data_IF_698318720165
#
_entry.id   IF_698318720165
#
_cell.length_a   1.000
_cell.length_b   1.000
_cell.length_c   1.000
_cell.angle_alpha   90.00
_cell.angle_beta   90.00
_cell.angle_gamma   90.00
#
_symmetry.space_group_name_H-M   'P 1'
#
loop_
_entity.id
_entity.type
_entity.pdbx_description
1 polymer ?
#
# COMPACT_ATOMS: atom_id res chain seq x y z
N UNK A 1 26.29 -14.01 -6.03
CA UNK A 1 25.14 -13.53 -4.84
C UNK A 1 26.65 -12.61 -4.08
N UNK A 2 26.19 -11.04 -4.39
CA UNK A 2 26.78 -10.13 -3.77
C UNK A 2 26.81 -9.91 -2.21
N UNK A 3 27.94 -9.58 -1.55
CA UNK A 3 27.88 -9.78 0.03
C UNK A 3 26.60 -8.43 0.55
N UNK A 4 26.01 -7.54 -0.34
CA UNK A 4 25.37 -6.23 -0.31
C UNK A 4 23.91 -6.70 -0.27
N UNK A 5 23.34 -7.85 -0.03
CA UNK A 5 21.98 -7.97 0.20
C UNK A 5 21.61 -8.79 1.56
N UNK A 6 23.02 -9.22 2.43
CA UNK A 6 22.64 -9.30 3.95
C UNK A 6 21.71 -8.83 4.30
N UNK A 7 20.32 -8.81 4.71
CA UNK A 7 19.56 -8.39 5.92
C UNK A 7 19.97 -7.58 7.08
N UNK A 8 20.39 -6.45 6.70
CA UNK A 8 20.89 -5.53 7.95
C UNK A 8 20.14 -5.26 9.07
N UNK A 9 18.65 -6.05 9.11
CA UNK A 9 17.72 -5.62 9.94
C UNK A 9 16.80 -6.89 10.85
N UNK A 10 16.57 -6.71 11.69
CA UNK A 10 16.02 -8.09 12.35
C UNK A 10 14.30 -8.06 12.44
N UNK A 11 14.11 -9.00 11.36
CA UNK A 11 12.75 -9.33 11.10
C UNK A 11 12.06 -9.45 12.65
N UNK A 12 10.71 -8.82 12.40
CA UNK A 12 9.93 -8.71 13.50
C UNK A 12 9.04 -10.16 13.26
N UNK A 13 8.33 -10.79 14.22
CA UNK A 13 7.46 -11.91 14.11
C UNK A 13 6.56 -11.54 13.73
N UNK A 14 5.45 -10.21 13.47
CA UNK A 14 4.39 -9.83 12.54
C UNK A 14 5.25 -9.43 11.06
N UNK A 15 6.21 -9.00 10.46
CA UNK A 15 6.72 -8.69 9.54
C UNK A 15 6.88 -10.31 8.82
N UNK A 16 7.39 -11.02 9.63
CA UNK A 16 7.07 -12.29 9.28
C UNK A 16 5.90 -13.42 8.89
N UNK A 17 4.98 -12.83 9.57
CA UNK A 17 3.53 -13.11 8.64
C UNK A 17 3.06 -12.17 7.97
N UNK A 18 3.59 -11.21 7.78
CA UNK A 18 2.92 -10.17 6.61
C UNK A 18 4.10 -10.72 5.30
N UNK A 19 5.25 -10.81 5.41
CA UNK A 19 6.12 -11.45 4.40
C UNK A 19 5.55 -13.34 4.39
N UNK A 20 5.21 -13.78 4.72
CA UNK A 20 4.32 -14.93 4.75
C UNK A 20 3.18 -14.90 3.52
N UNK A 21 2.48 -14.09 3.97
CA UNK A 21 1.18 -14.26 3.64
C UNK A 21 1.05 -13.37 1.98
N UNK A 22 2.11 -12.40 2.11
CA UNK A 22 1.66 -11.99 0.27
C UNK A 22 3.34 -12.55 -0.75
N UNK A 23 4.12 -13.31 0.29
CA UNK A 23 5.26 -14.15 -0.66
C UNK A 23 4.76 -15.59 -1.35
N UNK A 24 3.15 -15.98 -0.81
CA UNK A 24 2.44 -16.62 -1.46
C UNK A 24 1.39 -16.68 -2.51
N UNK A 25 2.36 -17.11 -3.67
CA UNK A 25 1.82 -17.28 -5.05
C UNK A 25 1.74 -15.35 -6.02
N UNK A 26 3.42 -15.38 -5.46
CA UNK A 26 3.84 -14.09 -6.63
C UNK A 26 3.31 -14.09 -7.91
N UNK A 27 4.01 -15.05 -7.97
CA UNK A 27 4.13 -15.51 -9.94
C UNK A 27 2.76 -15.09 -10.42
N UNK A 28 1.59 -15.70 -9.62
CA UNK A 28 0.26 -15.34 -10.13
C UNK A 28 -0.32 -14.22 -9.64
N UNK A 29 -0.26 -13.06 -9.14
CA UNK A 29 -0.30 -12.04 -9.18
C UNK A 29 0.14 -10.81 -10.36
N UNK A 30 1.32 -11.54 -10.82
CA UNK A 30 2.00 -10.87 -11.84
C UNK A 30 1.61 -11.07 -12.89
N UNK A 31 0.86 -12.12 -13.14
CA UNK A 31 -0.04 -13.09 -14.54
C UNK A 31 -1.44 -12.46 -14.69
N UNK A 32 -1.76 -12.21 -13.64
CA UNK A 32 -3.40 -12.04 -13.63
C UNK A 32 -3.79 -10.56 -13.03
N UNK A 33 -2.93 -10.11 -11.88
CA UNK A 33 -3.63 -8.44 -11.51
C UNK A 33 -2.10 -7.45 -12.00
N UNK A 34 -1.35 -7.86 -13.21
CA UNK A 34 0.06 -7.17 -13.80
C UNK A 34 0.79 -6.88 -12.84
N UNK A 35 0.83 -7.41 -11.55
CA UNK A 35 1.90 -7.28 -10.37
C UNK A 35 1.16 -6.10 -9.63
N UNK A 36 0.30 -5.08 -9.89
CA UNK A 36 -0.78 -4.30 -8.82
C UNK A 36 -0.91 -5.16 -7.78
N UNK A 37 -0.99 -5.01 -6.38
CA UNK A 37 -2.05 -5.44 -5.27
C UNK A 37 -2.94 -4.01 -4.58
N UNK A 38 -3.10 -3.31 -5.34
CA UNK A 38 -3.99 -2.32 -4.87
C UNK A 38 -5.39 -2.56 -5.46
N UNK A 39 -6.88 -2.02 -4.53
CA UNK A 39 -8.37 -2.07 -4.83
C UNK A 39 -8.24 -1.34 -6.31
N UNK A 40 -7.70 -0.65 -6.63
CA UNK A 40 -7.77 0.67 -7.84
C UNK A 40 -9.17 1.30 -7.59
N UNK A 41 -8.97 2.27 -8.22
CA UNK A 41 -9.74 3.58 -8.22
C UNK A 41 -10.78 3.54 -9.43
N UNK A 42 -12.05 3.02 -9.58
CA UNK A 42 -13.24 2.84 -10.24
C UNK A 42 -14.04 4.22 -11.18
N UNK A 43 -13.23 5.03 -11.52
CA UNK A 43 -13.78 6.23 -11.82
C UNK A 43 -14.77 5.92 -12.97
N UNK A 44 -15.66 6.76 -13.42
CA UNK A 44 -16.80 6.48 -14.61
C UNK A 44 -15.40 6.66 -15.90
N UNK A 45 -16.37 5.00 -16.71
CA UNK A 45 -15.85 4.90 -17.95
C UNK A 45 -14.42 3.27 -17.97
N UNK A 46 -13.81 3.29 -16.50
CA UNK A 46 -12.75 2.21 -15.83
C UNK A 46 -14.04 0.86 -15.48
N UNK A 47 -13.32 -0.07 -16.81
CA UNK A 47 -13.94 -1.39 -16.37
C UNK A 47 -13.13 -2.30 -16.25
N UNK A 48 -11.69 -2.68 -16.29
CA UNK A 48 -10.66 -3.19 -16.25
C UNK A 48 -9.84 -3.07 -14.99
N UNK A 49 -9.71 -4.05 -13.78
CA UNK A 49 -9.43 -3.96 -12.65
C UNK A 49 -7.29 -3.46 -13.35
N UNK A 50 -6.80 -3.59 -13.85
CA UNK A 50 -5.48 -2.98 -14.30
C UNK A 50 -5.65 -1.30 -14.40
N UNK A 51 -6.23 -1.20 -15.60
CA UNK A 51 -7.14 0.55 -15.83
C UNK A 51 -7.41 1.04 -14.27
N UNK A 52 -8.06 0.68 -13.29
CA UNK A 52 -8.52 1.08 -12.09
C UNK A 52 -7.28 1.15 -11.13
N UNK A 53 -6.46 0.28 -10.89
CA UNK A 53 -4.98 0.19 -10.32
C UNK A 53 -4.14 1.17 -11.14
N UNK A 54 -4.15 1.48 -12.18
CA UNK A 54 -3.23 2.38 -12.38
C UNK A 54 -3.92 4.12 -12.31
N UNK A 55 -5.09 4.01 -12.31
CA UNK A 55 -5.82 5.42 -12.06
C UNK A 55 -5.46 5.54 -10.62
N UNK A 56 -5.50 5.21 -9.79
CA UNK A 56 -4.95 4.91 -8.31
C UNK A 56 -3.78 5.83 -8.60
N UNK A 57 -2.26 4.47 -8.95
CA UNK A 57 -1.09 5.48 -8.76
C UNK A 57 -1.17 6.64 -9.24
N UNK A 58 -1.76 6.90 -10.35
CA UNK A 58 -1.95 8.23 -11.19
C UNK A 58 -2.58 9.01 -10.46
N UNK A 59 -3.54 8.84 -9.50
CA UNK A 59 -4.26 9.83 -8.77
C UNK A 59 -2.76 9.98 -7.39
N UNK A 60 -2.27 8.89 -6.84
CA UNK A 60 -1.46 9.28 -6.02
C UNK A 60 -0.15 9.99 -6.31
N UNK A 61 0.55 10.01 -7.75
CA UNK A 61 1.68 10.55 -8.50
C UNK A 61 1.19 12.57 -8.52
N UNK A 62 -0.27 12.31 -8.88
CA UNK A 62 -0.75 13.48 -9.07
C UNK A 62 -0.74 14.19 -7.45
N UNK A 63 -1.19 13.60 -6.55
CA UNK A 63 -1.58 14.03 -5.03
C UNK A 63 -0.05 14.65 -4.80
N UNK A 64 1.37 13.86 -5.14
CA UNK A 64 2.34 14.09 -4.61
C UNK A 64 3.03 15.52 -5.10
N UNK A 65 2.16 15.81 -6.68
CA UNK A 65 2.75 16.70 -7.15
C UNK A 65 4.02 16.13 -7.83
N UNK A 66 4.51 14.44 -8.45
CA UNK A 66 5.49 14.08 -8.80
C UNK A 66 6.15 15.24 -10.09
N UNK A 67 7.38 15.41 -10.21
CA UNK A 67 7.89 15.86 -11.43
C UNK A 67 9.24 15.11 -11.58
N UNK A 68 10.01 15.68 -12.47
CA UNK A 68 11.34 15.73 -12.91
C UNK A 68 12.90 15.58 -11.88
N UNK A 69 12.31 16.54 -11.06
CA UNK A 69 12.97 16.87 -9.69
C UNK A 69 12.47 15.49 -8.74
N UNK A 70 11.66 15.26 -8.34
CA UNK A 70 11.10 14.47 -7.43
C UNK A 70 12.13 13.20 -6.95
N UNK A 71 12.25 13.35 -5.94
CA UNK A 71 13.37 12.19 -5.18
C UNK A 71 12.52 11.24 -4.42
N UNK A 72 11.87 10.06 -5.28
CA UNK A 72 10.19 9.67 -4.57
C UNK A 72 10.84 8.43 -3.90
N UNK A 73 10.34 7.85 -2.64
CA UNK A 73 10.50 6.39 -1.48
C UNK A 73 9.45 6.13 -1.90
N UNK A 74 9.13 4.83 -2.73
CA UNK A 74 7.82 4.01 -2.45
C UNK A 74 7.93 2.82 -1.05
N UNK A 75 7.10 3.04 -0.23
CA UNK A 75 6.95 1.90 1.15
C UNK A 75 6.06 1.13 0.85
N UNK A 76 6.65 -0.45 1.00
CA UNK A 76 5.16 -1.14 0.70
C UNK A 76 5.26 -1.43 -0.44
N UNK A 77 6.16 -1.31 -1.77
CA UNK A 77 6.01 -1.11 -3.39
C UNK A 77 5.55 -2.04 -4.03
N UNK A 78 5.15 -3.36 -2.89
CA UNK A 78 5.00 -4.47 -3.36
C UNK A 78 6.03 -5.49 -4.45
N UNK A 79 5.45 -5.78 -5.83
CA UNK A 79 5.99 -6.27 -6.87
C UNK A 79 6.46 -4.96 -8.18
N UNK A 80 6.22 -3.91 -7.67
CA UNK A 80 6.92 -2.74 -8.37
C UNK A 80 6.11 -2.03 -9.47
N UNK A 81 4.91 -2.72 -9.98
CA UNK A 81 4.35 -2.43 -10.57
C UNK A 81 3.89 -1.08 -10.98
N UNK A 82 3.33 -0.02 -9.84
CA UNK A 82 3.14 1.29 -9.42
C UNK A 82 4.55 2.14 -9.52
N UNK A 83 5.77 1.42 -9.26
CA UNK A 83 7.05 2.27 -9.37
C UNK A 83 6.82 2.84 -10.99
N UNK A 84 7.44 0.81 -11.33
CA UNK A 84 6.96 1.33 -12.90
C UNK A 84 6.10 2.55 -13.97
N UNK A 85 4.91 2.46 -13.13
CA UNK A 85 4.08 3.32 -14.25
C UNK A 85 4.43 4.88 -13.21
N UNK A 86 4.74 5.22 -12.17
CA UNK A 86 5.06 6.55 -11.98
C UNK A 86 6.29 6.50 -12.42
N UNK A 87 7.21 5.99 -12.79
CA UNK A 87 7.95 5.84 -13.85
C UNK A 87 8.29 6.53 -15.21
N UNK A 88 7.00 6.18 -15.88
CA UNK A 88 7.32 6.36 -16.83
C UNK A 88 5.65 7.62 -17.39
N UNK A 89 5.27 7.80 -16.13
CA UNK A 89 4.02 8.86 -16.57
C UNK A 89 4.31 10.02 -15.82
N UNK A 90 5.19 10.17 -14.80
CA UNK A 90 5.81 10.95 -14.08
C UNK A 90 7.16 11.38 -14.11
N UNK A 91 8.17 10.76 -14.51
CA UNK A 91 9.25 10.43 -14.93
C UNK A 91 10.42 11.25 -13.70
N UNK A 92 9.77 10.93 -12.21
CA UNK A 92 10.75 11.66 -11.11
C UNK A 92 12.28 10.96 -11.34
N UNK A 93 12.89 11.79 -10.84
CA UNK A 93 14.61 11.64 -11.07
C UNK A 93 14.73 10.01 -10.27
N UNK A 94 14.59 9.97 -9.39
CA UNK A 94 14.99 8.85 -9.35
C UNK A 94 13.99 8.35 -8.00
N UNK A 95 13.19 7.01 -8.06
CA UNK A 95 12.05 6.03 -7.01
C UNK A 95 12.89 5.27 -6.11
N UNK A 96 13.22 5.37 -5.00
CA UNK A 96 13.77 4.31 -4.14
C UNK A 96 12.22 3.53 -3.52
N UNK A 97 12.36 2.31 -3.75
CA UNK A 97 11.24 1.28 -3.48
C UNK A 97 11.37 0.31 -2.44
N UNK A 98 10.54 0.21 -1.80
CA UNK A 98 11.15 -0.57 -0.31
C UNK A 98 9.90 -1.56 0.15
N UNK A 99 9.98 -3.24 0.41
CA UNK A 99 8.93 -4.16 0.44
C UNK A 99 9.35 -4.71 1.61
N UNK A 100 9.16 -5.16 2.40
CA UNK A 100 9.53 -6.48 3.62
C UNK A 100 9.06 -7.89 2.86
N UNK A 101 8.56 -8.16 1.82
CA UNK A 101 8.78 -9.75 0.58
C UNK A 101 9.66 -9.46 -0.22
N UNK A 102 10.81 -10.60 0.27
CA UNK A 102 12.12 -10.91 -0.74
C UNK A 102 10.88 -10.72 -2.22
N UNK A 103 10.64 -11.90 -2.27
CA UNK A 103 10.00 -12.00 -3.57
C UNK A 103 9.64 -10.98 -4.35
N UNK A 104 8.71 -9.52 -4.12
CA UNK A 104 8.26 -8.38 -4.18
C UNK A 104 9.42 -8.04 -5.08
N UNK A 105 10.86 -7.96 -4.12
CA UNK A 105 11.56 -6.94 -4.15
C UNK A 105 12.68 -7.79 -5.50
N UNK A 106 12.34 -9.05 -5.62
CA UNK A 106 13.17 -9.78 -6.81
C UNK A 106 12.00 -9.57 -8.09
N UNK A 107 10.72 -9.53 -7.99
CA UNK A 107 9.59 -9.46 -9.00
C UNK A 107 10.32 -7.86 -9.44
N UNK A 108 10.32 -6.84 -8.72
CA UNK A 108 10.48 -5.45 -9.00
C UNK A 108 11.41 -5.13 -9.40
N UNK A 109 12.95 -5.39 -9.39
CA UNK A 109 13.88 -5.55 -9.91
C UNK A 109 13.60 -6.19 -11.30
N UNK A 110 13.43 -6.88 -11.87
CA UNK A 110 13.08 -7.71 -13.19
C UNK A 110 11.86 -6.47 -13.95
N UNK A 111 10.79 -6.36 -13.43
CA UNK A 111 10.07 -5.87 -14.18
C UNK A 111 11.05 -4.16 -14.59
N UNK A 112 11.61 -3.71 -13.23
CA UNK A 112 12.62 -2.58 -13.72
C UNK A 112 13.56 -2.55 -15.06
N UNK A 113 14.31 -3.65 -15.00
CA UNK A 113 14.90 -4.15 -16.39
C UNK A 113 14.00 -4.03 -17.43
N UNK A 114 12.91 -4.80 -17.84
CA UNK A 114 12.51 -5.69 -18.52
C UNK A 114 11.57 -3.99 -19.13
N UNK A 115 11.50 -3.13 -18.28
CA UNK A 115 11.01 -1.39 -18.44
C UNK A 115 11.73 -0.81 -19.17
N UNK A 116 13.27 -1.15 -18.88
CA UNK A 116 14.76 -0.08 -19.11
C UNK A 116 14.27 0.98 -18.27
N UNK A 117 13.75 0.87 -17.09
CA UNK A 117 14.28 1.68 -16.03
C UNK A 117 14.80 1.66 -14.91
N UNK A 118 15.64 0.67 -14.70
CA UNK A 118 16.53 0.23 -13.56
C UNK A 118 17.75 1.20 -13.22
N UNK A 119 18.11 2.04 -13.82
CA UNK A 119 18.83 3.36 -13.79
C UNK A 119 18.04 4.52 -12.73
N UNK A 120 17.10 4.15 -12.69
CA UNK A 120 15.93 5.19 -12.52
C UNK A 120 15.35 4.42 -10.97
N UNK A 121 15.10 3.42 -11.13
CA UNK A 121 14.13 2.73 -10.13
C UNK A 121 15.11 1.31 -9.11
N UNK A 122 15.04 1.64 -8.28
CA UNK A 122 16.09 1.25 -7.23
C UNK A 122 14.72 0.41 -6.15
N UNK A 123 15.22 -1.28 -6.15
CA UNK A 123 14.01 -2.03 -4.96
C UNK A 123 15.17 -2.39 -3.91
N UNK A 124 14.90 -2.54 -3.15
CA UNK A 124 15.30 -2.30 -1.77
C UNK A 124 14.36 -3.43 -0.69
N UNK A 125 15.15 -4.43 0.20
CA UNK A 125 14.83 -5.35 0.93
C UNK A 125 14.52 -4.68 2.32
N UNK A 126 13.89 -4.31 3.22
CA UNK A 126 13.44 -3.89 4.40
C UNK A 126 11.99 -4.05 5.04
N UNK A 127 12.43 -2.85 6.35
CA UNK A 127 10.65 -2.82 6.96
C UNK A 127 10.79 -1.40 6.76
N UNK A 128 9.20 -1.13 6.81
CA UNK A 128 8.90 0.61 6.97
C UNK A 128 9.10 1.12 8.13
N UNK A 129 9.32 0.54 9.46
CA UNK A 129 9.77 1.21 10.85
C UNK A 129 10.53 1.32 10.83
N UNK A 130 12.16 1.22 10.02
CA UNK A 130 13.58 1.41 10.25
C UNK A 130 13.86 1.22 8.78
N UNK A 131 13.92 2.57 8.38
CA UNK A 131 13.67 3.32 6.65
C UNK A 131 15.39 3.07 6.66
N UNK A 132 16.05 2.22 5.90
CA UNK A 132 17.76 2.37 5.40
C UNK A 132 18.17 2.83 4.95
N UNK A 133 17.33 4.35 4.71
CA UNK A 133 18.25 5.35 4.36
C UNK A 133 18.44 6.93 5.34
N UNK A 134 19.05 7.77 4.85
CA UNK A 134 19.64 8.84 5.90
C UNK A 134 18.87 9.94 5.77
N UNK A 135 19.15 10.70 6.68
CA UNK A 135 17.70 11.91 7.20
C UNK A 135 17.67 12.82 6.12
N UNK A 136 16.49 13.20 5.89
CA UNK A 136 16.38 14.11 4.74
C UNK A 136 16.99 14.30 3.19
N UNK A 137 16.63 12.48 2.78
CA UNK A 137 16.89 12.10 1.50
C UNK A 137 15.56 11.84 0.55
N UNK A 138 14.61 12.07 0.58
CA UNK A 138 14.15 12.52 -0.40
C UNK A 138 12.68 13.42 -0.01
N UNK A 139 12.79 13.87 -1.64
CA UNK A 139 11.64 15.10 -1.81
C UNK A 139 9.75 14.42 -0.61
N UNK A 140 9.51 13.20 -1.77
CA UNK A 140 8.05 12.52 -1.73
C UNK A 140 8.15 11.40 -1.21
N UNK A 141 7.45 10.91 -0.67
CA UNK A 141 6.80 9.64 -0.05
C UNK A 141 5.79 9.04 -0.51
N UNK A 142 5.90 7.99 -0.84
CA UNK A 142 4.36 7.53 -1.23
C UNK A 142 3.78 6.01 -0.63
N UNK A 143 3.02 5.36 -0.05
CA UNK A 143 2.54 4.06 0.69
C UNK A 143 1.23 3.81 -0.14
N UNK A 144 0.91 2.75 -0.77
CA UNK A 144 -0.62 2.21 -1.56
C UNK A 144 -0.69 1.09 -0.54
N UNK A 145 -1.75 1.00 0.00
CA UNK A 145 -2.43 -0.12 0.81
C UNK A 145 -0.92 -1.31 1.35
N UNK A 146 -0.41 -0.57 2.22
CA UNK A 146 0.71 -1.14 3.17
C UNK A 146 0.75 -0.44 4.64
N UNK A 147 0.58 0.99 4.65
CA UNK A 147 0.38 1.15 5.97
C UNK A 147 -0.49 0.58 7.29
N UNK A 148 -1.88 0.17 6.53
CA UNK A 148 -2.15 -0.94 7.84
C UNK A 148 -1.77 -2.19 8.06
N UNK A 149 -0.78 -2.62 7.66
CA UNK A 149 0.11 -3.39 7.93
C UNK A 149 1.22 -3.44 9.08
N UNK A 150 1.88 -1.78 8.35
CA UNK A 150 3.11 -1.94 9.35
C UNK A 150 3.46 -1.73 10.89
N UNK A 151 4.21 -2.39 11.37
CA UNK A 151 3.75 -2.01 13.12
C UNK A 151 4.83 -1.13 13.88
N UNK A 152 4.61 -0.04 14.05
CA UNK A 152 3.02 0.47 13.77
C UNK A 152 2.86 1.47 12.53
N UNK A 153 1.99 2.02 12.48
CA UNK A 153 2.01 3.13 11.39
C UNK A 153 2.39 4.32 12.08
N UNK A 154 2.31 4.45 13.31
CA UNK A 154 3.29 5.65 13.84
C UNK A 154 4.67 5.62 13.84
N UNK A 155 4.98 4.46 13.87
CA UNK A 155 6.61 4.07 13.66
C UNK A 155 7.24 4.47 12.10
N UNK A 156 5.89 4.07 11.61
CA UNK A 156 6.74 4.58 10.02
C UNK A 156 5.86 6.17 9.74
N UNK A 157 5.17 6.91 10.28
CA UNK A 157 5.14 7.89 10.41
C UNK A 157 6.30 8.99 10.74
N UNK A 158 7.03 8.23 11.77
CA UNK A 158 8.31 8.91 12.05
C UNK A 158 9.30 8.56 11.36
N UNK A 159 9.81 7.12 11.28
CA UNK A 159 10.27 7.22 9.55
C UNK A 159 10.45 7.87 8.61
N UNK A 160 9.32 7.74 7.77
CA UNK A 160 8.20 9.11 6.89
C UNK A 160 9.33 10.08 7.59
N UNK A 161 8.70 10.60 8.46
CA UNK A 161 9.26 11.94 8.61
C UNK A 161 10.92 12.46 9.04
N UNK A 162 11.58 11.53 9.38
CA UNK A 162 12.85 11.72 9.40
C UNK A 162 13.72 11.45 8.13
N UNK A 163 13.09 10.50 6.70
CA UNK A 163 14.21 10.80 5.92
C UNK A 163 13.17 11.41 4.91
N UNK A 164 11.83 11.91 5.05
CA UNK A 164 11.93 13.29 4.07
C UNK A 164 11.95 14.84 4.50
N UNK A 165 12.64 15.47 3.75
CA UNK A 165 13.46 16.97 3.11
C UNK A 165 11.90 17.71 4.09
N UNK A 166 12.28 18.94 5.13
CA UNK A 166 11.68 20.20 5.27
C UNK A 166 10.80 20.64 4.25
N UNK A 167 9.03 20.43 4.35
CA UNK A 167 8.39 20.62 3.00
C UNK A 167 8.10 19.67 2.63
N UNK A 168 8.34 18.41 2.32
CA UNK A 168 8.60 16.98 1.80
C UNK A 168 6.80 17.01 1.60
N UNK A 169 6.43 15.95 0.77
CA UNK A 169 5.31 15.89 0.71
C UNK A 169 4.94 14.08 1.11
N UNK A 170 4.25 13.92 1.91
CA UNK A 170 3.86 12.20 1.92
C UNK A 170 1.59 12.07 1.36
N UNK A 171 2.22 11.28 0.62
CA UNK A 171 0.61 10.62 0.22
C UNK A 171 0.80 9.17 0.43
N UNK A 172 -0.29 9.01 1.09
CA UNK A 172 -0.50 7.54 1.56
C UNK A 172 -2.08 7.21 1.26
N UNK A 173 -2.61 5.69 0.35
CA UNK A 173 -3.86 5.04 0.19
C UNK A 173 -3.77 3.94 1.37
N UNK A 174 -5.23 3.82 2.10
CA UNK A 174 -5.04 3.07 3.34
C UNK A 174 -6.66 3.20 3.55
N UNK A 175 -6.83 2.59 4.68
CA UNK A 175 -8.11 1.91 5.40
C UNK A 175 -8.47 2.87 6.50
N UNK A 176 -9.24 2.97 6.73
CA UNK A 176 -9.89 3.94 7.90
C UNK A 176 -11.14 3.09 8.52
N UNK A 177 -10.92 3.76 9.50
CA UNK A 177 -12.71 3.31 10.05
C UNK A 177 -14.08 4.89 9.67
N UNK A 178 -14.83 4.50 9.04
CA UNK A 178 -15.60 5.79 8.93
C UNK A 178 -16.29 6.45 10.57
N UNK A 179 -16.49 5.37 11.43
CA UNK A 179 -16.64 5.57 12.73
C UNK A 179 -16.27 4.48 13.23
N UNK A 180 -16.28 5.03 14.82
CA UNK A 180 -15.61 3.93 15.91
C UNK A 180 -17.19 3.01 15.99
N UNK A 181 -16.56 1.90 16.62
CA UNK A 181 -17.62 0.39 16.53
C UNK A 181 -18.63 0.88 17.47
N UNK A 182 -19.95 0.70 17.40
CA UNK A 182 -21.39 0.91 18.34
C UNK A 182 -21.23 0.00 19.37
N UNK A 183 -21.42 -1.43 18.77
CA UNK A 183 -22.32 -2.75 19.71
C UNK A 183 -20.46 -3.76 19.06
N UNK A 184 -21.56 -4.52 19.68
CA UNK A 184 -20.70 -6.05 19.86
C UNK A 184 -20.38 -6.31 18.48
N UNK A 185 -21.00 -6.58 17.68
CA UNK A 185 -20.95 -6.79 16.45
C UNK A 185 -20.25 -6.12 15.44
N UNK A 186 -20.04 -4.57 15.79
CA UNK A 186 -18.81 -3.66 14.86
C UNK A 186 -17.66 -4.01 15.53
N UNK A 187 -17.23 -4.17 16.77
CA UNK A 187 -16.23 -5.34 17.39
C UNK A 187 -15.59 -5.87 16.81
N UNK A 188 -16.37 -7.15 16.71
CA UNK A 188 -16.48 -8.28 16.38
C UNK A 188 -15.83 -8.48 14.75
N UNK A 189 -16.80 -7.91 13.73
CA UNK A 189 -15.92 -7.75 12.65
C UNK A 189 -14.50 -6.48 12.34
N UNK A 190 -14.36 -5.80 13.09
CA UNK A 190 -13.31 -5.14 13.22
C UNK A 190 -12.43 -6.46 13.72
N UNK A 191 -12.58 -6.63 14.80
CA UNK A 191 -11.14 -7.85 15.67
C UNK A 191 -10.92 -8.86 14.64
N UNK A 192 -12.14 -9.29 13.45
CA UNK A 192 -11.81 -10.42 13.17
C UNK A 192 -11.30 -10.25 11.48
N UNK A 193 -11.50 -8.66 11.14
CA UNK A 193 -10.96 -8.33 10.15
C UNK A 193 -9.36 -8.29 10.00
N UNK A 194 -9.09 -7.48 11.04
CA UNK A 194 -7.72 -6.92 11.12
C UNK A 194 -6.45 -8.72 11.70
N UNK A 195 -7.23 -9.34 12.16
CA UNK A 195 -6.61 -10.65 12.57
C UNK A 195 -6.24 -10.96 10.73
N UNK A 196 -7.73 -11.06 10.40
CA UNK A 196 -7.17 -11.98 9.06
C UNK A 196 -5.95 -11.30 8.09
N UNK A 197 -6.25 -9.66 8.09
CA UNK A 197 -5.62 -9.36 7.34
C UNK A 197 -4.05 -9.15 7.96
N UNK A 198 -3.85 -9.37 9.37
CA UNK A 198 -2.37 -8.88 9.63
C UNK A 198 -2.03 -7.47 10.37
N UNK A 199 -3.58 -7.02 10.60
CA UNK A 199 -3.38 -5.71 10.68
C UNK A 199 -3.35 -5.39 12.61
N UNK A 200 -1.95 -4.57 12.95
CA UNK A 200 -1.61 -4.13 14.44
C UNK A 200 -3.24 -3.48 15.08
N UNK A 201 -3.34 -3.65 16.38
CA UNK A 201 -4.25 -2.96 16.91
C UNK A 201 -4.28 -1.41 16.54
N UNK A 202 -3.10 -0.86 16.92
CA UNK A 202 -2.92 0.40 16.59
C UNK A 202 -2.73 0.96 15.75
N UNK A 203 -3.14 -0.06 14.58
CA UNK A 203 -3.49 0.77 12.69
C UNK A 203 -4.96 1.08 13.03
N UNK A 204 -6.06 0.13 13.60
CA UNK A 204 -7.54 0.93 13.83
C UNK A 204 -7.64 1.85 13.91
N UNK A 205 -7.58 2.55 12.96
CA UNK A 205 -8.31 3.85 13.29
C UNK A 205 -9.38 5.16 12.52
N UNK A 206 -9.73 5.47 12.92
CA UNK A 206 -10.49 6.60 11.60
C UNK A 206 -10.23 7.84 11.47
N UNK A 207 -10.54 8.32 10.37
CA UNK A 207 -10.13 9.55 9.38
C UNK A 207 -9.32 10.86 10.84
N UNK A 208 -10.22 10.76 12.03
CA UNK A 208 -9.29 11.91 12.77
C UNK A 208 -8.67 11.45 13.42
N UNK A 209 -8.42 10.37 13.82
CA UNK A 209 -7.33 9.42 14.68
C UNK A 209 -6.04 9.15 14.14
N UNK A 210 -6.14 9.11 12.80
CA UNK A 210 -5.16 8.80 11.39
C UNK A 210 -4.63 10.32 11.31
N UNK A 211 -5.42 11.61 11.58
CA UNK A 211 -4.60 12.65 11.24
C UNK A 211 -4.06 13.46 12.41
N UNK A 212 -4.35 12.98 13.93
CA UNK A 212 -4.00 13.26 14.87
C UNK A 212 -2.47 12.36 14.62
N UNK A 213 -2.48 11.07 14.34
CA UNK A 213 -1.42 10.50 13.96
C UNK A 213 -0.35 11.39 13.59
N UNK A 214 -0.16 11.87 11.94
CA UNK A 214 -0.03 12.10 11.59
C UNK A 214 0.55 13.67 11.95
N UNK A 215 -0.44 14.35 12.95
CA UNK A 215 -0.16 15.82 13.31
C UNK A 215 1.25 15.65 14.54
N UNK A 216 0.92 14.72 15.65
CA UNK A 216 2.24 14.25 16.64
C UNK A 216 3.39 13.44 15.91
N UNK A 217 3.50 13.17 14.84
CA UNK A 217 4.74 12.54 14.24
C UNK A 217 5.10 13.82 12.99
N UNK A 218 4.91 15.30 13.32
CA UNK A 218 4.92 16.28 12.97
C UNK A 218 5.07 16.55 10.95
N UNK A 219 3.81 16.22 10.68
CA UNK A 219 3.09 16.75 9.89
C UNK A 219 2.19 17.65 9.83
N UNK A 220 1.96 18.42 9.26
CA UNK A 220 1.02 19.63 8.95
C UNK A 220 0.26 19.63 7.20
N UNK A 221 -0.58 20.47 7.42
CA UNK A 221 -1.77 20.51 5.43
C UNK A 221 -1.91 19.45 5.50
N UNK A 222 -2.94 18.48 6.40
CA UNK A 222 -2.83 17.38 6.38
C UNK A 222 -4.64 17.50 5.39
N UNK A 223 -4.50 16.81 4.16
CA UNK A 223 -6.02 16.54 3.31
C UNK A 223 -6.24 15.02 4.08
N UNK A 224 -7.21 14.77 4.08
CA UNK A 224 -8.01 13.47 4.21
C UNK A 224 -9.24 13.74 2.82
N UNK A 225 -9.04 12.66 2.32
CA UNK A 225 -10.46 12.42 0.75
C UNK A 225 -11.02 11.39 1.30
N UNK A 226 -12.13 10.85 1.41
CA UNK A 226 -13.07 9.34 1.48
C UNK A 226 -13.18 8.62 0.17
N UNK A 227 -12.46 7.89 -0.55
CA UNK A 227 -12.89 7.82 -2.03
C UNK A 227 -13.29 5.52 -2.13
N UNK A 228 -13.76 5.66 -0.72
CA UNK A 228 -14.63 4.21 -0.83
C UNK A 228 -15.20 3.19 -1.70
N UNK A 229 -15.90 4.69 -1.61
CA UNK A 229 -16.99 4.32 -3.37
C UNK A 229 -16.48 4.15 -4.30
N UNK A 230 -15.51 4.75 -5.01
CA UNK A 230 -14.91 4.80 -5.80
C UNK A 230 -13.88 3.86 -5.96
N UNK A 231 -13.51 2.56 -4.82
CA UNK A 231 -12.52 1.77 -4.50
C UNK A 231 -13.30 0.46 -4.23
N UNK A 232 -13.44 0.21 -3.09
CA UNK A 232 -14.46 -1.10 -2.83
C UNK A 232 -15.21 -1.85 -3.11
N UNK A 233 -15.99 -0.95 -3.84
CA UNK A 233 -17.24 -1.81 -5.03
C UNK A 233 -16.86 -2.25 -5.92
N UNK A 234 -16.04 -1.56 -6.23
CA UNK A 234 -15.07 -2.13 -8.00
C UNK A 234 -14.37 -3.29 -7.86
N UNK A 235 -13.55 -3.05 -6.88
CA UNK A 235 -12.80 -4.30 -6.82
C UNK A 235 -13.92 -5.66 -5.66
N UNK A 236 -14.34 -4.98 -5.14
CA UNK A 236 -15.64 -6.39 -5.07
C UNK A 236 -16.15 -7.06 -6.04
N UNK A 237 -16.63 -7.01 -7.60
CA UNK A 237 -17.27 -7.25 -8.07
C UNK A 237 -16.06 -7.70 -9.36
N UNK A 238 -15.21 -7.20 -9.11
CA UNK A 238 -14.04 -7.37 -10.13
C UNK A 238 -13.74 -9.51 -9.11
N UNK A 239 -13.36 -9.03 -8.04
CA UNK A 239 -13.00 -10.58 -7.09
C UNK A 239 -13.60 -11.65 -7.50
N UNK A 240 -15.11 -11.41 -8.01
CA UNK A 240 -16.54 -12.38 -8.27
C UNK A 240 -16.60 -12.68 -9.92
N UNK A 241 -15.86 -12.03 -10.86
CA UNK A 241 -15.92 -12.42 -12.13
C UNK A 241 -15.03 -14.21 -11.83
N UNK A 242 -15.72 -14.74 -13.12
CA UNK A 242 -15.53 -15.96 -13.04
C UNK A 242 -14.09 -16.77 -13.35
N UNK A 243 -13.47 -15.61 -14.09
CA UNK A 243 -12.38 -15.91 -14.77
C UNK A 243 -11.19 -15.66 -13.48
N UNK A 244 -11.30 -14.23 -12.73
CA UNK A 244 -10.85 -14.59 -11.45
C UNK A 244 -10.66 -15.55 -10.63
N UNK A 245 -11.91 -15.75 -10.22
CA UNK A 245 -12.20 -17.11 -9.30
C UNK A 245 -11.12 -18.32 -9.30
N UNK A 246 -11.48 -18.79 -11.10
CA UNK A 246 -10.57 -19.58 -11.25
C UNK A 246 -9.66 -19.52 -10.85
N UNK A 247 -8.52 -18.19 -11.30
CA UNK A 247 -7.20 -18.25 -11.35
C UNK A 247 -6.48 -17.88 -9.66
N UNK A 248 -7.77 -17.58 -9.15
CA UNK A 248 -7.03 -17.62 -7.19
C UNK A 248 -7.44 -19.13 -6.85
N UNK A 249 -8.08 -19.96 -7.65
CA UNK A 249 -8.21 -21.20 -6.95
C UNK A 249 -7.10 -21.88 -7.27
N UNK A 250 -6.92 -21.77 -8.84
CA UNK A 250 -5.66 -22.61 -9.01
C UNK A 250 -4.28 -21.70 -8.23
N UNK A 251 -4.13 -20.97 -7.86
CA UNK A 251 -2.84 -20.24 -7.56
C UNK A 251 -3.09 -20.80 -5.40
N UNK A 252 -4.49 -20.51 -5.03
CA UNK A 252 -4.01 -20.57 -3.63
C UNK A 252 -4.61 -21.79 -3.11
N UNK A 253 -5.31 -22.83 -3.75
CA UNK A 253 -6.27 -24.02 -4.10
C UNK A 253 -7.63 -23.63 -3.52
N UNK A 254 -8.68 -24.69 -3.33
CA UNK A 254 -9.55 -24.61 -3.64
C UNK A 254 -10.15 -23.71 -2.46
N UNK A 255 -9.89 -24.11 -1.01
CA UNK A 255 -10.46 -23.58 0.42
C UNK A 255 -9.92 -22.19 0.31
N UNK A 256 -8.64 -21.92 0.13
CA UNK A 256 -7.84 -20.30 0.26
C UNK A 256 -8.74 -19.36 -0.84
N UNK A 257 -9.11 -20.48 -2.25
CA UNK A 257 -9.62 -19.47 -3.36
C UNK A 257 -10.67 -18.63 -2.68
N UNK A 258 -11.73 -19.89 -1.90
CA UNK A 258 -13.02 -19.58 -1.21
C UNK A 258 -13.21 -18.68 -0.05
N UNK A 259 -11.81 -18.79 0.33
CA UNK A 259 -11.99 -18.01 1.89
C UNK A 259 -11.68 -16.13 1.62
N UNK A 260 -10.92 -16.29 0.51
CA UNK A 260 -10.85 -14.91 -0.17
C UNK A 260 -12.10 -14.24 -0.36
N UNK A 261 -12.89 -15.15 -0.98
CA UNK A 261 -13.65 -14.31 -1.41
C UNK A 261 -15.37 -13.97 -0.40
N UNK A 262 -14.60 -14.42 1.05
CA UNK A 262 -15.39 -14.44 2.59
C UNK A 262 -14.75 -13.29 3.44
N UNK A 263 -13.62 -12.71 2.87
CA UNK A 263 -13.14 -11.62 3.06
C UNK A 263 -13.50 -10.24 2.60
N UNK A 264 -13.54 -10.45 0.89
CA UNK A 264 -13.77 -9.20 0.35
C UNK A 264 -14.90 -9.24 0.52
N UNK A 265 -16.39 -10.10 1.03
CA UNK A 265 -17.53 -9.91 1.50
C UNK A 265 -17.84 -9.02 2.59
N UNK A 266 -16.92 -9.51 3.80
CA UNK A 266 -16.52 -8.70 4.85
C UNK A 266 -16.42 -6.99 5.07
N UNK A 267 -15.25 -7.05 3.69
CA UNK A 267 -14.79 -5.79 3.32
C UNK A 267 -16.00 -4.71 2.98
N UNK A 268 -16.98 -5.52 2.21
CA UNK A 268 -18.02 -4.85 1.24
C UNK A 268 -18.97 -4.37 2.14
N UNK A 269 -19.53 -5.42 3.23
CA UNK A 269 -20.68 -4.93 3.99
C UNK A 269 -19.95 -4.31 5.22
N UNK A 270 -18.67 -4.03 5.44
CA UNK A 270 -17.89 -2.87 6.16
C UNK A 270 -18.54 -1.53 5.80
N UNK A 271 -17.56 -1.59 4.68
CA UNK A 271 -17.86 -0.36 3.14
C UNK A 271 -19.99 0.00 3.68
N UNK A 272 -20.53 -0.95 3.29
CA UNK A 272 -21.83 -0.61 2.93
C UNK A 272 -22.88 -0.20 4.11
N UNK A 273 -22.14 -0.86 5.42
CA UNK A 273 -22.88 -0.42 6.83
C UNK A 273 -22.06 0.88 7.17
N UNK A 274 -21.43 1.71 6.74
CA UNK A 274 -20.71 2.52 7.02
C UNK A 274 -19.72 2.57 8.16
N UNK A 275 -19.15 1.55 8.56
CA UNK A 275 -17.49 1.24 8.84
C UNK A 275 -16.88 1.45 8.89
N UNK A 276 -16.29 0.91 7.47
CA UNK A 276 -15.23 1.30 7.16
C UNK A 276 -15.30 2.33 5.83
N UNK A 277 -13.80 2.36 5.64
CA UNK A 277 -14.19 3.81 4.79
C UNK A 277 -12.39 3.43 3.61
N UNK A 278 -12.21 3.59 2.62
CA UNK A 278 -10.97 3.85 1.97
C UNK A 278 -10.48 5.40 1.51
N UNK A 279 -8.95 5.97 2.31
CA UNK A 279 -8.88 7.29 2.37
C UNK A 279 -7.63 7.42 1.78
N UNK A 280 -7.57 8.68 0.72
CA UNK A 280 -5.96 8.97 -0.02
C UNK A 280 -5.70 10.29 1.34
N UNK A 281 -5.04 10.32 1.75
CA UNK A 281 -3.83 11.16 2.53
C UNK A 281 -2.88 11.84 2.11
N UNK A 282 -2.96 12.65 2.01
CA UNK A 282 -1.89 14.15 1.31
C UNK A 282 -1.33 14.74 3.07
N UNK A 283 -0.20 15.04 2.88
CA UNK A 283 0.47 16.17 4.12
C UNK A 283 1.84 16.46 3.38
N UNK A 284 1.90 17.02 4.38
CA UNK A 284 3.62 17.66 4.08
C UNK A 284 4.34 17.79 5.70
N UNK A 285 5.43 17.49 5.75
CA UNK A 285 6.72 17.73 6.09
C UNK A 285 7.07 18.79 6.94
N UNK A 286 6.65 18.76 8.51
CA UNK A 286 7.17 20.36 8.96
C UNK A 286 8.47 20.43 8.89
N UNK A 287 8.72 21.63 8.80
CA UNK A 287 10.00 22.61 8.69
C UNK A 287 10.60 22.45 10.60
N UNK A 288 11.35 21.43 11.00
CA UNK A 288 11.31 21.23 11.98
C UNK A 288 10.57 21.34 13.42
#
# INVERSE_FOLDING_TARGET
MNIQDKQIWSKSSHESRVENFYGKGVENYDNFHGGYLNFGLWERGIKEYIQAAENLVHRMGTLLGLNEQSLLLDVGCGMGAQDIYLSQNFAPQQIDAIDVTWKHIEHGKRRAREANCDDRVRFHHGTATSLPFPDHSFTHLLSIEAPEHFHTREMFLREARRVLKPGGIIALADYSLKRAPKNLADKFIVEAARRLWNVPRENVDTAESYREKLRRTGFKDIGIQEVGALTIPGYYFEQRRPEVIREVTKIRGFIAGRLGGVIDVAVYKAFKTGLLEYILVRAESSAT
#
